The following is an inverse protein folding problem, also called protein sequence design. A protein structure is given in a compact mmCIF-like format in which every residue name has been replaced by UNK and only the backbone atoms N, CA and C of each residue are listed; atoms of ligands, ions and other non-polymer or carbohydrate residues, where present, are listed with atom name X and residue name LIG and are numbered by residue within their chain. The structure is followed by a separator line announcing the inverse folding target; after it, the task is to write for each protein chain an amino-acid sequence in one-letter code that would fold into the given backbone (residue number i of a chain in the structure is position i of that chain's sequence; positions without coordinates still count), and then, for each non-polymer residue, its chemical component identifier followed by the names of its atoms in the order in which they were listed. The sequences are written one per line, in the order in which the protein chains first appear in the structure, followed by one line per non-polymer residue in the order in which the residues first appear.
data_IF_737749853151
#
_entry.id   IF_737749853151
#
_cell.length_a   1.000
_cell.length_b   1.000
_cell.length_c   1.000
_cell.angle_alpha   90.00
_cell.angle_beta   90.00
_cell.angle_gamma   90.00
#
_symmetry.space_group_name_H-M   'P 1'
#
loop_
_entity.id
_entity.type
_entity.pdbx_description
1 polymer ?
2 non-polymer ?
3 water ?
#
# COMPACT_ATOMS: atom_id res chain seq x y z
N UNK A 2 -10.66 -8.19 -26.99
CA UNK A 2 -10.28 -6.84 -26.57
C UNK A 2 -8.76 -6.71 -26.55
N UNK A 3 -8.23 -5.58 -27.06
CA UNK A 3 -6.79 -5.35 -27.10
C UNK A 3 -6.47 -3.90 -26.81
N UNK A 4 -5.18 -3.62 -26.62
CA UNK A 4 -4.66 -2.29 -26.29
C UNK A 4 -3.27 -2.12 -26.89
N UNK A 5 -3.13 -1.13 -27.77
CA UNK A 5 -1.79 -0.74 -28.22
C UNK A 5 -1.30 0.37 -27.30
N UNK A 6 0.00 0.35 -27.03
CA UNK A 6 0.63 1.32 -26.17
C UNK A 6 2.03 1.56 -26.72
N UNK A 7 2.33 2.79 -27.09
CA UNK A 7 3.64 3.19 -27.61
C UNK A 7 4.22 2.05 -28.46
N UNK A 8 3.47 1.69 -29.52
CA UNK A 8 3.89 0.63 -30.41
C UNK A 8 3.32 -0.77 -30.23
N UNK A 9 3.21 -1.26 -28.99
CA UNK A 9 2.95 -2.68 -28.73
C UNK A 9 1.47 -2.98 -28.46
N UNK A 10 1.07 -4.23 -28.75
CA UNK A 10 -0.31 -4.67 -28.60
C UNK A 10 -0.39 -5.68 -27.47
N UNK A 11 -1.56 -5.74 -26.83
CA UNK A 11 -1.71 -6.50 -25.60
C UNK A 11 -3.10 -7.09 -25.54
N UNK A 12 -3.19 -8.36 -25.22
CA UNK A 12 -4.50 -8.99 -25.14
C UNK A 12 -5.01 -8.82 -23.72
N UNK A 13 -6.28 -8.47 -23.59
CA UNK A 13 -6.87 -8.21 -22.28
C UNK A 13 -7.36 -9.54 -21.71
N UNK A 14 -6.59 -10.14 -20.81
CA UNK A 14 -7.10 -11.30 -20.10
C UNK A 14 -8.36 -10.97 -19.30
N UNK A 15 -8.26 -10.11 -18.30
CA UNK A 15 -9.39 -9.81 -17.43
C UNK A 15 -9.14 -8.47 -16.76
N UNK A 16 -10.16 -7.97 -16.10
CA UNK A 16 -10.09 -6.65 -15.46
C UNK A 16 -9.94 -6.89 -13.96
N UNK A 17 -8.79 -6.52 -13.44
CA UNK A 17 -8.52 -6.68 -12.03
C UNK A 17 -9.32 -5.70 -11.20
N UNK A 18 -9.38 -4.44 -11.63
CA UNK A 18 -9.82 -3.40 -10.72
C UNK A 18 -10.42 -2.19 -11.39
N UNK A 19 -11.14 -1.40 -10.59
CA UNK A 19 -11.90 -0.24 -11.03
C UNK A 19 -11.73 0.90 -10.02
N UNK A 20 -12.27 2.06 -10.38
CA UNK A 20 -12.18 3.27 -9.58
C UNK A 20 -12.23 4.52 -10.42
N UNK A 21 -13.14 5.44 -10.10
CA UNK A 21 -13.30 6.65 -10.87
C UNK A 21 -13.32 6.45 -12.37
N UNK A 22 -12.31 7.00 -13.05
CA UNK A 22 -12.15 6.82 -14.49
C UNK A 22 -11.07 5.80 -14.84
N UNK A 23 -10.65 4.99 -13.88
CA UNK A 23 -9.53 4.07 -14.09
C UNK A 23 -9.99 2.62 -14.12
N UNK A 24 -9.19 1.80 -14.80
CA UNK A 24 -9.35 0.35 -14.81
C UNK A 24 -7.96 -0.25 -14.91
N UNK A 25 -7.79 -1.42 -14.30
CA UNK A 25 -6.56 -2.18 -14.36
C UNK A 25 -6.88 -3.54 -14.95
N UNK A 26 -6.07 -3.97 -15.91
CA UNK A 26 -6.29 -5.20 -16.65
C UNK A 26 -5.05 -6.07 -16.53
N UNK A 27 -5.27 -7.34 -16.27
CA UNK A 27 -4.26 -8.32 -16.60
C UNK A 27 -4.26 -8.51 -18.11
N UNK A 28 -3.08 -8.49 -18.72
CA UNK A 28 -2.96 -8.54 -20.17
C UNK A 28 -1.73 -9.33 -20.53
N UNK A 29 -1.68 -9.79 -21.79
CA UNK A 29 -0.52 -10.46 -22.32
C UNK A 29 0.04 -9.65 -23.47
N UNK A 30 1.36 -9.57 -23.52
CA UNK A 30 2.02 -9.00 -24.68
C UNK A 30 2.01 -10.02 -25.82
N UNK A 31 2.54 -9.60 -26.97
CA UNK A 31 2.57 -10.50 -28.11
C UNK A 31 3.26 -11.81 -27.77
N UNK A 32 4.19 -11.82 -26.82
CA UNK A 32 4.94 -13.02 -26.46
C UNK A 32 4.37 -13.72 -25.24
N UNK A 33 3.05 -13.72 -25.07
CA UNK A 33 2.38 -14.43 -23.99
C UNK A 33 2.98 -14.10 -22.62
N UNK A 34 3.67 -12.96 -22.54
CA UNK A 34 4.13 -12.44 -21.26
C UNK A 34 3.01 -11.67 -20.59
N UNK A 35 2.93 -11.79 -19.32
CA UNK A 35 1.83 -11.21 -18.59
C UNK A 35 2.26 -9.85 -18.02
N UNK A 36 1.31 -8.92 -17.91
CA UNK A 36 1.53 -7.55 -17.45
C UNK A 36 0.23 -7.01 -16.89
N UNK A 37 0.32 -5.89 -16.16
CA UNK A 37 -0.87 -5.12 -15.84
C UNK A 37 -0.90 -3.84 -16.66
N UNK A 38 -2.11 -3.35 -16.94
CA UNK A 38 -2.28 -2.09 -17.66
C UNK A 38 -3.36 -1.28 -16.96
N UNK A 39 -2.97 -0.12 -16.43
CA UNK A 39 -3.89 0.86 -15.87
C UNK A 39 -4.35 1.79 -17.00
N UNK A 40 -5.66 2.04 -17.04
CA UNK A 40 -6.26 2.90 -18.04
C UNK A 40 -7.01 4.00 -17.33
N UNK A 41 -6.67 5.25 -17.63
CA UNK A 41 -7.42 6.40 -17.11
C UNK A 41 -8.12 7.08 -18.29
N UNK A 42 -9.44 7.17 -18.23
CA UNK A 42 -10.20 7.96 -19.19
C UNK A 42 -10.17 9.42 -18.74
N UNK A 43 -9.42 10.25 -19.47
CA UNK A 43 -9.21 11.64 -19.06
C UNK A 43 -10.33 12.54 -19.50
N UNK A 44 -11.29 12.00 -20.26
CA UNK A 44 -12.23 12.83 -21.00
C UNK A 44 -12.76 13.99 -20.17
N UNK A 45 -13.27 13.73 -18.97
CA UNK A 45 -13.28 14.81 -18.01
C UNK A 45 -12.68 14.36 -16.69
N UNK A 46 -11.79 15.21 -16.19
CA UNK A 46 -11.12 15.10 -14.91
C UNK A 46 -10.61 16.50 -14.65
N UNK A 47 -10.94 17.08 -13.51
CA UNK A 47 -10.49 18.43 -13.24
C UNK A 47 -8.98 18.45 -13.26
N UNK A 48 -8.40 19.60 -13.60
CA UNK A 48 -6.94 19.68 -13.56
C UNK A 48 -6.36 19.31 -12.20
N UNK A 49 -7.17 19.14 -11.16
CA UNK A 49 -6.68 18.46 -9.95
C UNK A 49 -6.56 16.96 -10.19
N UNK A 50 -7.65 16.32 -10.63
CA UNK A 50 -7.56 14.90 -11.00
C UNK A 50 -6.46 14.69 -12.04
N UNK A 51 -6.39 15.55 -13.05
CA UNK A 51 -5.34 15.43 -14.06
C UNK A 51 -3.96 15.48 -13.42
N UNK A 52 -3.70 16.53 -12.63
CA UNK A 52 -2.36 16.67 -12.05
C UNK A 52 -2.06 15.57 -11.04
N UNK A 53 -3.08 15.03 -10.39
CA UNK A 53 -2.88 13.87 -9.53
C UNK A 53 -2.12 12.79 -10.29
N UNK A 54 -2.60 12.46 -11.50
CA UNK A 54 -2.06 11.33 -12.26
C UNK A 54 -0.69 11.64 -12.82
N UNK A 55 -0.49 12.88 -13.28
CA UNK A 55 0.82 13.26 -13.79
C UNK A 55 1.86 13.14 -12.69
N UNK A 56 1.50 13.54 -11.48
CA UNK A 56 2.43 13.43 -10.37
C UNK A 56 2.74 11.96 -10.04
N UNK A 57 1.72 11.08 -10.04
CA UNK A 57 1.99 9.67 -9.81
C UNK A 57 2.98 9.12 -10.84
N UNK A 58 2.71 9.35 -12.13
CA UNK A 58 3.56 8.81 -13.18
C UNK A 58 5.00 9.26 -13.00
N UNK A 59 5.20 10.56 -12.74
CA UNK A 59 6.55 11.06 -12.55
C UNK A 59 7.24 10.37 -11.39
N UNK A 60 6.61 10.36 -10.21
CA UNK A 60 7.23 9.74 -9.04
C UNK A 60 7.47 8.25 -9.27
N UNK A 61 6.44 7.53 -9.71
CA UNK A 61 6.61 6.13 -10.11
C UNK A 61 7.77 5.96 -11.06
N UNK A 62 7.92 6.88 -11.99
CA UNK A 62 9.02 6.82 -12.94
C UNK A 62 10.36 7.08 -12.25
N UNK A 63 10.43 8.08 -11.37
CA UNK A 63 11.69 8.33 -10.70
C UNK A 63 11.99 7.23 -9.67
N UNK A 64 11.00 6.86 -8.87
CA UNK A 64 11.27 6.04 -7.68
C UNK A 64 11.72 4.64 -8.03
N UNK A 65 11.27 4.08 -9.14
CA UNK A 65 11.67 2.72 -9.40
C UNK A 65 13.15 2.59 -9.71
N UNK A 66 13.81 3.69 -10.02
CA UNK A 66 15.27 3.68 -10.08
C UNK A 66 15.92 3.34 -8.74
N UNK A 67 15.20 3.52 -7.61
CA UNK A 67 15.81 3.47 -6.28
C UNK A 67 15.41 2.25 -5.46
N UNK A 68 14.43 1.47 -5.89
CA UNK A 68 14.10 0.30 -5.09
C UNK A 68 13.17 -0.59 -5.90
N UNK A 69 13.45 -1.90 -5.84
CA UNK A 69 12.62 -2.88 -6.52
C UNK A 69 11.47 -3.38 -5.63
N UNK A 70 11.13 -2.66 -4.57
CA UNK A 70 9.89 -2.90 -3.85
C UNK A 70 8.78 -1.96 -4.29
N UNK A 71 9.08 -1.06 -5.22
CA UNK A 71 8.06 -0.32 -5.98
C UNK A 71 7.71 -1.12 -7.22
N UNK A 72 6.43 -1.11 -7.60
CA UNK A 72 6.02 -1.72 -8.86
C UNK A 72 6.84 -1.17 -10.01
N UNK A 73 7.22 -2.04 -10.96
CA UNK A 73 7.82 -1.56 -12.20
C UNK A 73 6.77 -0.85 -13.05
N UNK A 74 7.22 0.19 -13.74
CA UNK A 74 6.43 0.89 -14.76
C UNK A 74 7.25 0.80 -16.04
N UNK A 75 6.86 -0.13 -16.91
CA UNK A 75 7.65 -0.42 -18.11
C UNK A 75 7.48 0.65 -19.18
N UNK A 76 6.27 1.14 -19.37
CA UNK A 76 6.03 2.11 -20.43
C UNK A 76 4.71 2.77 -20.16
N UNK A 77 4.49 3.88 -20.84
CA UNK A 77 3.24 4.59 -20.66
C UNK A 77 2.97 5.43 -21.88
N UNK A 78 1.71 5.80 -22.02
CA UNK A 78 1.26 6.70 -23.06
C UNK A 78 0.23 7.67 -22.49
N UNK A 79 0.44 8.97 -22.70
CA UNK A 79 -0.43 10.00 -22.19
C UNK A 79 -0.92 10.84 -23.35
N UNK A 80 -2.20 11.19 -23.32
CA UNK A 80 -2.76 12.18 -24.24
C UNK A 80 -3.85 12.92 -23.47
N UNK A 81 -4.52 13.84 -24.14
CA UNK A 81 -5.56 14.56 -23.43
C UNK A 81 -6.77 13.69 -23.10
N UNK A 82 -6.93 12.55 -23.75
CA UNK A 82 -8.12 11.74 -23.50
C UNK A 82 -7.85 10.55 -22.58
N UNK A 83 -6.66 9.96 -22.64
CA UNK A 83 -6.43 8.72 -21.91
C UNK A 83 -5.00 8.67 -21.40
N UNK A 84 -4.80 7.74 -20.46
CA UNK A 84 -3.49 7.26 -20.02
C UNK A 84 -3.48 5.74 -20.13
N UNK A 85 -2.33 5.17 -20.46
CA UNK A 85 -2.09 3.73 -20.35
C UNK A 85 -0.75 3.55 -19.68
N UNK A 86 -0.73 2.81 -18.58
CA UNK A 86 0.51 2.49 -17.89
C UNK A 86 0.72 0.99 -17.96
N UNK A 87 1.82 0.58 -18.56
CA UNK A 87 2.16 -0.83 -18.59
C UNK A 87 3.06 -1.12 -17.41
N UNK A 88 2.62 -2.00 -16.51
CA UNK A 88 3.31 -2.27 -15.27
C UNK A 88 3.49 -3.76 -15.08
N UNK A 89 4.43 -4.09 -14.18
CA UNK A 89 4.59 -5.48 -13.77
C UNK A 89 3.32 -5.91 -13.07
N UNK A 90 2.88 -7.12 -13.35
CA UNK A 90 1.62 -7.62 -12.84
C UNK A 90 1.85 -8.37 -11.55
N UNK A 91 1.06 -8.08 -10.53
CA UNK A 91 1.16 -8.83 -9.30
C UNK A 91 0.40 -10.15 -9.37
N UNK A 92 0.88 -11.11 -8.56
CA UNK A 92 0.09 -12.32 -8.29
C UNK A 92 -1.23 -11.98 -7.62
N UNK A 93 -1.20 -11.03 -6.69
CA UNK A 93 -2.40 -10.65 -5.97
C UNK A 93 -2.02 -9.51 -5.04
N UNK A 94 -2.99 -8.84 -4.46
CA UNK A 94 -2.67 -7.83 -3.47
C UNK A 94 -2.72 -8.41 -2.06
N UNK A 95 -1.97 -7.78 -1.16
CA UNK A 95 -1.92 -8.24 0.23
C UNK A 95 -3.31 -8.34 0.82
N UNK A 96 -4.20 -7.41 0.49
CA UNK A 96 -5.49 -7.42 1.17
C UNK A 96 -6.26 -8.69 0.84
N UNK A 97 -6.43 -8.97 -0.45
CA UNK A 97 -7.12 -10.20 -0.84
C UNK A 97 -6.40 -11.42 -0.32
N UNK A 98 -5.08 -11.47 -0.50
CA UNK A 98 -4.32 -12.60 0.00
C UNK A 98 -4.53 -12.81 1.50
N UNK A 99 -4.52 -11.72 2.26
CA UNK A 99 -4.71 -11.85 3.70
C UNK A 99 -6.02 -12.56 4.01
N UNK A 100 -7.12 -12.07 3.43
CA UNK A 100 -8.45 -12.56 3.80
C UNK A 100 -8.69 -14.00 3.36
N UNK A 101 -7.87 -14.55 2.47
CA UNK A 101 -7.97 -15.97 2.17
C UNK A 101 -7.20 -16.81 3.16
N UNK A 102 -6.21 -16.22 3.82
CA UNK A 102 -5.24 -16.98 4.60
C UNK A 102 -5.73 -17.19 6.03
N UNK A 103 -5.14 -18.18 6.68
CA UNK A 103 -4.95 -18.15 8.12
C UNK A 103 -3.59 -18.68 8.53
N UNK A 104 -3.01 -19.59 7.73
CA UNK A 104 -1.70 -20.20 8.01
C UNK A 104 -0.65 -19.22 7.49
N UNK A 105 -0.06 -18.49 8.42
CA UNK A 105 0.68 -17.27 8.17
C UNK A 105 2.15 -17.47 8.56
N UNK A 106 2.96 -17.96 7.63
CA UNK A 106 4.30 -18.36 8.00
C UNK A 106 5.05 -17.21 8.68
N UNK A 107 5.59 -17.42 9.88
CA UNK A 107 6.29 -16.32 10.57
C UNK A 107 7.53 -15.83 9.84
N UNK A 108 8.30 -16.73 9.22
CA UNK A 108 9.42 -16.32 8.39
C UNK A 108 8.95 -15.47 7.22
N UNK A 109 7.73 -15.73 6.74
CA UNK A 109 7.21 -14.96 5.62
C UNK A 109 6.65 -13.62 6.10
N UNK A 110 6.00 -13.60 7.26
CA UNK A 110 5.54 -12.32 7.80
C UNK A 110 6.73 -11.39 7.99
N UNK A 111 7.81 -11.89 8.57
CA UNK A 111 9.00 -11.09 8.78
C UNK A 111 9.53 -10.52 7.46
N UNK A 112 9.60 -11.37 6.44
CA UNK A 112 10.17 -10.94 5.17
C UNK A 112 9.25 -9.93 4.45
N UNK A 113 7.93 -10.13 4.51
CA UNK A 113 7.01 -9.14 3.95
C UNK A 113 7.14 -7.82 4.70
N UNK A 114 7.48 -7.88 5.99
CA UNK A 114 7.60 -6.66 6.79
C UNK A 114 8.78 -5.83 6.32
N UNK A 115 9.93 -6.47 6.12
CA UNK A 115 11.05 -5.71 5.59
C UNK A 115 10.69 -5.14 4.22
N UNK A 116 10.12 -5.98 3.36
CA UNK A 116 9.57 -5.52 2.11
C UNK A 116 8.83 -4.20 2.25
N UNK A 117 7.77 -4.14 3.08
CA UNK A 117 7.04 -2.89 3.18
C UNK A 117 7.86 -1.74 3.73
N UNK A 118 8.80 -2.00 4.64
CA UNK A 118 9.60 -0.93 5.21
C UNK A 118 10.51 -0.32 4.15
N UNK A 119 11.17 -1.17 3.35
CA UNK A 119 12.00 -0.63 2.28
C UNK A 119 11.16 0.24 1.34
N UNK A 120 10.02 -0.26 0.87
CA UNK A 120 9.20 0.53 -0.04
C UNK A 120 8.85 1.88 0.59
N UNK A 121 8.18 1.85 1.74
CA UNK A 121 7.73 3.10 2.34
C UNK A 121 8.93 3.98 2.66
N UNK A 122 10.02 3.38 3.16
CA UNK A 122 11.26 4.13 3.39
C UNK A 122 11.68 4.86 2.12
N UNK A 123 11.55 4.21 0.95
CA UNK A 123 11.98 4.82 -0.31
C UNK A 123 11.15 6.08 -0.62
N UNK A 124 9.85 5.98 -0.49
CA UNK A 124 9.08 7.16 -0.84
C UNK A 124 9.32 8.27 0.17
N UNK A 125 9.57 7.92 1.43
CA UNK A 125 9.87 8.96 2.41
C UNK A 125 11.14 9.70 2.05
N UNK A 126 12.08 9.04 1.39
CA UNK A 126 13.31 9.71 1.07
C UNK A 126 13.17 10.70 -0.06
N UNK A 127 12.06 10.66 -0.79
CA UNK A 127 11.78 11.62 -1.85
C UNK A 127 10.58 12.48 -1.49
N UNK A 128 10.31 12.60 -0.20
CA UNK A 128 9.37 13.58 0.30
C UNK A 128 7.91 13.22 0.27
N UNK A 129 7.56 11.95 0.07
CA UNK A 129 6.17 11.53 0.06
C UNK A 129 5.82 10.90 1.39
N UNK A 130 4.71 11.35 1.98
CA UNK A 130 4.02 10.62 3.03
C UNK A 130 2.75 10.06 2.40
N UNK A 131 2.69 8.74 2.23
CA UNK A 131 1.49 8.13 1.66
C UNK A 131 0.25 8.48 2.49
N UNK A 132 0.32 8.26 3.80
CA UNK A 132 -0.72 8.63 4.75
C UNK A 132 -2.08 7.97 4.49
N UNK A 133 -2.17 7.04 3.55
CA UNK A 133 -3.35 6.16 3.46
C UNK A 133 -2.94 4.73 3.15
N UNK A 134 -1.90 4.25 3.84
CA UNK A 134 -1.42 2.91 3.54
C UNK A 134 -2.42 1.87 4.01
N UNK A 135 -2.51 0.77 3.25
CA UNK A 135 -3.39 -0.33 3.57
C UNK A 135 -2.91 -1.55 2.80
N UNK A 136 -3.37 -2.75 3.16
CA UNK A 136 -2.86 -3.95 2.46
C UNK A 136 -3.04 -3.89 0.96
N UNK A 137 -4.15 -3.31 0.50
CA UNK A 137 -4.41 -3.17 -0.93
C UNK A 137 -3.36 -2.33 -1.65
N UNK A 138 -2.51 -1.63 -0.93
CA UNK A 138 -1.42 -0.87 -1.53
C UNK A 138 -0.21 -1.74 -1.85
N UNK A 139 -0.21 -3.02 -1.48
CA UNK A 139 0.95 -3.87 -1.68
C UNK A 139 0.60 -5.06 -2.57
N UNK A 140 1.53 -5.42 -3.43
CA UNK A 140 1.35 -6.50 -4.38
C UNK A 140 2.36 -7.56 -4.05
N UNK A 141 1.90 -8.80 -4.01
CA UNK A 141 2.79 -9.94 -3.90
C UNK A 141 3.21 -10.31 -5.31
N UNK A 142 4.49 -10.17 -5.61
CA UNK A 142 5.08 -10.60 -6.87
C UNK A 142 6.45 -11.20 -6.56
N UNK A 143 6.70 -12.40 -7.08
CA UNK A 143 7.97 -13.09 -6.83
C UNK A 143 8.21 -13.29 -5.34
N UNK A 144 7.18 -13.78 -4.65
CA UNK A 144 7.24 -13.96 -3.21
C UNK A 144 7.68 -12.71 -2.48
N UNK A 145 7.47 -11.56 -3.10
CA UNK A 145 7.92 -10.29 -2.56
C UNK A 145 6.74 -9.34 -2.42
N UNK A 146 6.89 -8.34 -1.57
CA UNK A 146 5.89 -7.29 -1.47
C UNK A 146 6.39 -6.04 -2.22
N UNK A 147 5.50 -5.44 -3.01
CA UNK A 147 5.83 -4.25 -3.78
C UNK A 147 4.70 -3.24 -3.62
N UNK A 148 5.06 -1.99 -3.34
CA UNK A 148 4.08 -0.91 -3.23
C UNK A 148 3.58 -0.47 -4.62
N UNK A 149 2.30 -0.11 -4.71
CA UNK A 149 1.68 0.39 -5.94
C UNK A 149 1.28 1.85 -5.87
N UNK A 150 0.24 2.15 -5.10
CA UNK A 150 -0.23 3.52 -4.92
C UNK A 150 0.87 4.32 -4.22
N UNK A 151 0.83 5.63 -4.36
CA UNK A 151 1.68 6.48 -3.56
C UNK A 151 0.86 7.42 -2.70
N UNK A 152 -0.46 7.22 -2.67
CA UNK A 152 -1.37 8.11 -2.00
C UNK A 152 -1.78 9.31 -2.82
N UNK A 153 -1.08 9.64 -3.91
CA UNK A 153 -1.38 10.85 -4.66
C UNK A 153 -2.55 10.63 -5.60
N UNK A 154 -2.53 9.57 -6.38
CA UNK A 154 -3.60 9.30 -7.33
C UNK A 154 -4.75 8.56 -6.66
N UNK A 155 -5.95 8.78 -7.19
CA UNK A 155 -7.14 7.99 -6.87
C UNK A 155 -6.77 6.50 -6.87
N UNK A 156 -6.84 5.85 -5.71
CA UNK A 156 -6.67 4.41 -5.71
C UNK A 156 -7.96 3.73 -6.13
N UNK A 157 -7.84 2.45 -6.45
CA UNK A 157 -8.89 1.66 -7.06
C UNK A 157 -9.36 0.57 -6.12
N UNK A 158 -10.50 -0.04 -6.47
CA UNK A 158 -11.06 -1.18 -5.78
C UNK A 158 -11.06 -2.41 -6.67
N UNK A 159 -11.09 -3.59 -6.09
CA UNK A 159 -11.06 -4.83 -6.89
C UNK A 159 -12.38 -5.05 -7.65
N UNK A 160 -12.28 -5.77 -8.77
CA UNK A 160 -13.47 -6.12 -9.56
C UNK A 160 -13.77 -7.62 -9.66
N UNK A 170 -15.45 0.31 -1.50
CA UNK A 170 -15.90 0.51 -0.13
C UNK A 170 -14.72 0.85 0.83
N UNK A 171 -13.76 -0.06 1.00
CA UNK A 171 -12.56 0.26 1.79
C UNK A 171 -12.76 0.50 3.28
N UNK A 173 -11.19 2.05 7.41
CA UNK A 173 -10.70 3.15 8.22
C UNK A 173 -9.85 2.53 9.32
N UNK A 174 -9.75 1.20 9.31
CA UNK A 174 -9.01 0.51 10.36
C UNK A 174 -7.59 1.06 10.48
N UNK A 175 -6.99 1.46 9.36
CA UNK A 175 -5.59 1.84 9.34
C UNK A 175 -5.35 3.34 9.51
N UNK A 176 -6.38 4.08 9.84
CA UNK A 176 -6.21 5.51 10.02
C UNK A 176 -5.25 5.82 11.16
N UNK A 177 -4.25 6.69 10.96
CA UNK A 177 -3.46 7.16 12.09
C UNK A 177 -4.25 8.15 12.95
N UNK A 178 -3.98 8.17 14.26
CA UNK A 178 -4.68 9.12 15.14
C UNK A 178 -4.55 10.57 14.72
N UNK A 179 -3.33 11.04 14.44
CA UNK A 179 -3.16 12.46 14.12
C UNK A 179 -3.83 12.81 12.79
N UNK A 180 -4.19 11.80 11.99
CA UNK A 180 -5.01 12.05 10.82
C UNK A 180 -6.37 12.59 11.22
N UNK A 181 -7.03 11.90 12.15
CA UNK A 181 -8.31 12.35 12.70
C UNK A 181 -8.15 13.73 13.35
N UNK A 182 -7.38 13.80 14.44
CA UNK A 182 -7.21 15.02 15.23
C UNK A 182 -6.80 16.24 14.40
N UNK A 183 -6.62 16.07 13.09
CA UNK A 183 -6.12 17.09 12.17
C UNK A 183 -7.24 17.84 11.44
N UNK A 184 -8.50 17.58 11.76
CA UNK A 184 -9.59 18.16 11.00
C UNK A 184 -10.35 19.24 11.76
N UNK A 185 -9.71 19.86 12.76
CA UNK A 185 -10.24 21.08 13.37
C UNK A 185 -9.42 22.29 12.91
N UNK A 197 0.65 15.73 10.70
CA UNK A 197 0.73 14.56 9.81
C UNK A 197 2.08 14.43 9.06
N UNK A 198 2.87 13.44 9.50
CA UNK A 198 4.27 13.27 9.13
C UNK A 198 4.57 11.87 8.58
N UNK A 199 5.84 11.56 8.29
CA UNK A 199 6.21 10.17 7.97
C UNK A 199 5.80 9.22 9.07
N UNK A 200 5.60 9.76 10.28
CA UNK A 200 5.16 8.92 11.39
C UNK A 200 3.83 8.26 11.09
N UNK A 201 2.97 8.93 10.32
CA UNK A 201 1.62 8.44 10.08
C UNK A 201 1.62 7.15 9.27
N UNK A 202 2.58 6.97 8.37
CA UNK A 202 2.68 5.70 7.68
C UNK A 202 3.16 4.60 8.62
N UNK A 203 3.97 4.97 9.62
CA UNK A 203 4.40 3.98 10.57
C UNK A 203 3.19 3.37 11.26
N UNK A 204 2.24 4.22 11.66
CA UNK A 204 0.99 3.70 12.24
C UNK A 204 0.36 2.68 11.30
N UNK A 205 0.07 3.08 10.05
CA UNK A 205 -0.69 2.21 9.16
C UNK A 205 0.04 0.92 8.88
N UNK A 206 1.38 0.97 8.81
CA UNK A 206 2.17 -0.25 8.67
C UNK A 206 2.03 -1.13 9.91
N UNK A 207 2.00 -0.50 11.09
CA UNK A 207 1.73 -1.24 12.31
C UNK A 207 0.44 -2.03 12.25
N UNK A 208 -0.64 -1.38 11.79
CA UNK A 208 -1.94 -2.06 11.65
C UNK A 208 -1.86 -3.23 10.68
N UNK A 209 -1.04 -3.12 9.65
CA UNK A 209 -0.91 -4.24 8.73
C UNK A 209 -0.14 -5.38 9.38
N UNK A 210 0.86 -5.06 10.20
CA UNK A 210 1.62 -6.10 10.87
C UNK A 210 0.80 -6.74 11.98
N UNK A 211 0.21 -5.90 12.83
CA UNK A 211 -0.75 -6.38 13.83
C UNK A 211 -1.71 -7.36 13.19
N UNK A 212 -2.37 -6.93 12.13
CA UNK A 212 -3.27 -7.81 11.40
C UNK A 212 -2.54 -9.06 10.96
N UNK A 213 -1.28 -8.93 10.53
CA UNK A 213 -0.56 -10.10 10.04
C UNK A 213 -0.15 -11.03 11.16
N UNK A 214 -0.12 -10.55 12.40
CA UNK A 214 0.31 -11.40 13.50
C UNK A 214 -0.87 -11.96 14.29
N UNK A 215 -1.78 -11.07 14.71
CA UNK A 215 -2.97 -11.40 15.49
C UNK A 215 -4.18 -11.71 14.62
N UNK A 216 -4.04 -11.76 13.29
CA UNK A 216 -5.13 -12.09 12.40
C UNK A 216 -6.31 -11.12 12.39
N UNK A 217 -6.13 -9.94 12.98
CA UNK A 217 -7.16 -8.90 13.03
C UNK A 217 -6.46 -7.56 13.25
N UNK A 218 -7.07 -6.47 12.81
CA UNK A 218 -6.48 -5.16 13.07
C UNK A 218 -6.92 -4.67 14.43
N UNK A 219 -6.27 -3.63 14.97
CA UNK A 219 -6.57 -3.22 16.34
C UNK A 219 -8.06 -3.06 16.60
N UNK A 220 -8.74 -2.24 15.82
CA UNK A 220 -10.10 -1.86 16.12
C UNK A 220 -11.12 -2.55 15.20
N UNK A 221 -10.73 -3.63 14.54
CA UNK A 221 -11.72 -4.47 13.87
C UNK A 221 -12.85 -4.84 14.80
N UNK A 222 -12.54 -4.93 16.10
CA UNK A 222 -13.49 -4.92 17.21
C UNK A 222 -14.67 -3.98 16.93
N UNK A 223 -14.52 -2.70 17.27
CA UNK A 223 -15.56 -1.69 17.05
C UNK A 223 -16.04 -1.75 15.61
N UNK A 224 -17.25 -2.25 15.38
CA UNK A 224 -17.77 -2.21 14.02
C UNK A 224 -18.46 -0.88 13.74
N UNK A 225 -18.77 -0.09 14.77
CA UNK A 225 -19.41 1.20 14.58
C UNK A 225 -18.35 2.24 14.26
N UNK A 226 -18.40 2.76 13.03
CA UNK A 226 -17.31 3.60 12.51
C UNK A 226 -17.16 4.90 13.29
N UNK A 227 -18.26 5.61 13.52
CA UNK A 227 -18.15 6.98 14.00
C UNK A 227 -17.44 6.97 15.36
N UNK A 228 -17.31 5.77 15.96
CA UNK A 228 -16.62 5.55 17.23
C UNK A 228 -15.46 4.55 17.16
N UNK A 229 -15.40 3.71 16.14
CA UNK A 229 -14.11 3.12 15.78
C UNK A 229 -13.07 4.22 15.77
N UNK A 230 -13.42 5.35 15.14
CA UNK A 230 -12.56 6.51 15.15
C UNK A 230 -12.21 6.96 16.55
N UNK A 231 -13.13 6.82 17.51
CA UNK A 231 -12.85 7.28 18.87
C UNK A 231 -11.68 6.50 19.46
N UNK A 232 -11.79 5.17 19.42
CA UNK A 232 -10.74 4.30 19.90
C UNK A 232 -9.40 4.75 19.37
N UNK A 233 -9.32 4.99 18.05
CA UNK A 233 -8.06 5.43 17.46
C UNK A 233 -7.61 6.74 18.08
N UNK A 234 -8.55 7.65 18.36
CA UNK A 234 -8.19 8.95 18.89
C UNK A 234 -7.95 8.93 20.40
N UNK A 235 -8.30 7.84 21.08
CA UNK A 235 -8.47 7.83 22.54
C UNK A 235 -7.20 7.35 23.23
N UNK A 236 -6.60 8.14 24.14
CA UNK A 236 -5.40 7.65 24.84
C UNK A 236 -5.72 6.55 25.85
N UNK A 237 -6.71 6.78 26.71
CA UNK A 237 -7.02 5.81 27.74
C UNK A 237 -7.87 4.68 27.16
N UNK A 238 -7.42 4.09 26.05
CA UNK A 238 -8.08 2.97 25.39
C UNK A 238 -6.97 2.10 24.84
N UNK A 239 -6.78 0.93 25.42
CA UNK A 239 -5.57 0.17 25.17
C UNK A 239 -5.79 -0.85 24.08
N UNK A 240 -4.87 -0.87 23.12
CA UNK A 240 -4.80 -1.99 22.18
C UNK A 240 -4.19 -3.17 22.92
N UNK A 241 -4.77 -4.35 22.75
CA UNK A 241 -4.23 -5.53 23.41
C UNK A 241 -3.13 -6.14 22.57
N UNK A 242 -2.07 -6.61 23.24
CA UNK A 242 -0.92 -7.23 22.60
C UNK A 242 -0.67 -8.59 23.25
N UNK A 243 -1.53 -9.56 22.98
CA UNK A 243 -1.25 -10.94 23.42
C UNK A 243 0.21 -11.30 23.32
N UNK A 244 0.79 -11.78 24.42
CA UNK A 244 2.17 -12.25 24.37
C UNK A 244 2.30 -13.34 23.32
N UNK A 245 3.48 -13.44 22.74
CA UNK A 245 3.68 -14.39 21.65
C UNK A 245 5.14 -14.82 21.69
N UNK A 246 5.48 -15.92 21.06
CA UNK A 246 6.88 -16.34 20.97
C UNK A 246 7.82 -15.25 20.48
N UNK A 247 7.61 -14.74 19.26
CA UNK A 247 8.40 -13.60 18.81
C UNK A 247 8.04 -12.37 19.62
N UNK A 248 8.77 -12.08 20.70
CA UNK A 248 8.39 -10.91 21.47
C UNK A 248 9.00 -9.66 20.86
N UNK A 249 10.04 -9.82 20.05
CA UNK A 249 10.49 -8.71 19.21
C UNK A 249 9.34 -8.18 18.35
N UNK A 250 8.65 -9.08 17.64
CA UNK A 250 7.49 -8.68 16.86
C UNK A 250 6.46 -7.98 17.72
N UNK A 251 6.21 -8.52 18.92
CA UNK A 251 5.36 -7.84 19.87
C UNK A 251 5.83 -6.42 20.11
N UNK A 252 7.14 -6.22 20.19
CA UNK A 252 7.65 -4.90 20.55
C UNK A 252 7.52 -3.95 19.37
N UNK A 253 7.74 -4.47 18.15
CA UNK A 253 7.56 -3.66 16.94
C UNK A 253 6.14 -3.12 16.88
N UNK A 254 5.15 -3.99 17.11
CA UNK A 254 3.78 -3.50 17.11
C UNK A 254 3.57 -2.51 18.22
N UNK A 255 4.27 -2.71 19.34
CA UNK A 255 4.04 -1.80 20.45
C UNK A 255 4.55 -0.40 20.13
N UNK A 256 5.62 -0.28 19.33
CA UNK A 256 6.17 1.05 19.05
C UNK A 256 5.58 1.73 17.82
N UNK A 257 5.07 0.92 16.88
CA UNK A 257 4.30 1.45 15.74
C UNK A 257 2.98 2.05 16.18
N UNK A 258 2.25 1.38 17.07
CA UNK A 258 0.90 1.76 17.44
C UNK A 258 0.86 2.65 18.66
N UNK A 259 1.84 3.54 18.83
CA UNK A 259 1.80 4.55 19.88
C UNK A 259 1.04 5.76 19.35
N UNK A 260 0.07 6.23 20.13
CA UNK A 260 -0.79 7.27 19.59
C UNK A 260 -0.07 8.59 19.41
N UNK A 261 0.99 8.84 20.17
CA UNK A 261 1.69 10.13 20.04
C UNK A 261 2.75 10.01 18.94
N UNK A 262 2.57 10.65 17.79
CA UNK A 262 3.56 10.49 16.71
C UNK A 262 4.98 10.78 17.16
N UNK A 263 5.15 11.75 18.05
CA UNK A 263 6.49 12.05 18.58
C UNK A 263 7.09 10.85 19.31
N UNK A 264 6.26 10.10 20.03
CA UNK A 264 6.72 8.90 20.72
C UNK A 264 6.68 7.67 19.82
N UNK A 265 6.16 7.81 18.60
CA UNK A 265 6.07 6.67 17.70
C UNK A 265 7.41 6.43 17.03
N UNK A 266 7.68 5.16 16.74
CA UNK A 266 8.98 4.80 16.20
C UNK A 266 9.06 5.24 14.73
N UNK A 267 10.28 5.53 14.28
CA UNK A 267 10.44 5.99 12.92
C UNK A 267 10.79 4.83 12.02
N UNK A 268 10.72 5.07 10.71
CA UNK A 268 11.13 4.04 9.76
C UNK A 268 12.60 3.74 9.88
N UNK A 269 13.51 4.72 9.90
CA UNK A 269 14.92 4.38 10.06
C UNK A 269 15.21 3.61 11.35
N UNK A 270 14.47 3.91 12.43
CA UNK A 270 14.59 3.07 13.62
C UNK A 270 14.07 1.68 13.35
N UNK A 271 12.92 1.58 12.67
CA UNK A 271 12.36 0.26 12.44
C UNK A 271 13.35 -0.62 11.71
N UNK A 272 14.15 -0.02 10.83
CA UNK A 272 15.08 -0.83 10.06
C UNK A 272 16.28 -1.24 10.87
N UNK A 273 16.42 -0.72 12.07
CA UNK A 273 17.50 -1.05 12.98
C UNK A 273 17.04 -1.96 14.11
N UNK A 274 15.75 -2.29 14.17
CA UNK A 274 15.12 -3.06 15.23
C UNK A 274 15.46 -4.55 15.11
N UNK A 275 15.68 -5.23 16.23
CA UNK A 275 16.04 -6.66 16.14
C UNK A 275 15.08 -7.49 15.28
N UNK A 276 13.77 -7.25 15.34
CA UNK A 276 12.85 -8.08 14.57
C UNK A 276 13.20 -8.07 13.09
N UNK A 277 13.66 -6.94 12.57
CA UNK A 277 14.08 -6.88 11.18
C UNK A 277 15.48 -7.47 11.01
N UNK A 278 16.34 -7.38 12.02
CA UNK A 278 17.77 -7.59 11.79
C UNK A 278 18.28 -8.96 12.20
N UNK A 279 17.66 -9.66 13.18
CA UNK A 279 18.16 -10.95 13.65
C UNK A 279 17.47 -12.11 12.91
N UNK A 280 18.26 -13.16 12.62
CA UNK A 280 17.79 -14.45 12.07
C UNK A 280 16.93 -14.27 10.84
#
# INVERSE_FOLDING_TARGET
NECISVKGRIYSILKQIGSGGSSKVFQVLNEKKQIYAIKYVNLEEADNQTLDSYRNEIAYLNKLQQHSDKIIRLYDYEITDQYIYMVMECGNIDLNSWLKKKKSIDPWERKSYWKNMLEAVHTIHQHGIVHSDLKPANFLIVDGMLKLIDFGIANQMQPDXTSVVKDSQVGXVNYMPPEAIKDMSSSRENGKSKSKISPKSDVWSLGCILYYMTYGKTPFQQIINQISKLHAIIDPNHEIEFPDIPEKDLQDVLKCCLKRDPKQRISIPELLAHPYVQIQT
#
